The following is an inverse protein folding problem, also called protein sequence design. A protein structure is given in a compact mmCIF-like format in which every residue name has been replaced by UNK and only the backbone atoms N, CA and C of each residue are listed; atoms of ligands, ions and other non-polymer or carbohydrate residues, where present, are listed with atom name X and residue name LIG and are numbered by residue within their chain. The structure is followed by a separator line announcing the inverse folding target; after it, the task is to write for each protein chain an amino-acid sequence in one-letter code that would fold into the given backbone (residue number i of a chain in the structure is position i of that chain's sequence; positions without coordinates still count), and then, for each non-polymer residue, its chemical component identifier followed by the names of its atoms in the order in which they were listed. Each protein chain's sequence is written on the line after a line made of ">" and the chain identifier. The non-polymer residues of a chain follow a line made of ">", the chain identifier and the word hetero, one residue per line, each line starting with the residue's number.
data_IF_263801879973
#
_entry.id   IF_263801879973
#
_cell.length_a   1.000
_cell.length_b   1.000
_cell.length_c   1.000
_cell.angle_alpha   90.00
_cell.angle_beta   90.00
_cell.angle_gamma   90.00
#
_symmetry.space_group_name_H-M   'P 1'
#
loop_
_entity.id
_entity.type
_entity.pdbx_description
1 polymer ?
#
# COMPACT_ATOMS: atom_id res chain seq x y z
N UNK A 1 33.22 -22.99 41.55
CA UNK A 1 33.02 -21.57 41.25
C UNK A 1 31.87 -21.56 40.91
N UNK A 2 31.03 -21.21 41.60
CA UNK A 2 29.54 -21.38 41.41
C UNK A 2 29.18 -19.92 40.86
N UNK A 3 28.75 -19.91 39.69
CA UNK A 3 28.03 -18.79 39.02
C UNK A 3 27.04 -18.08 39.43
N UNK A 4 26.50 -16.89 39.33
CA UNK A 4 25.58 -16.69 40.09
C UNK A 4 24.12 -16.83 39.37
N UNK A 5 22.98 -17.11 40.38
CA UNK A 5 21.58 -17.80 39.67
C UNK A 5 20.73 -16.61 39.37
N UNK A 6 21.57 -15.80 38.06
CA UNK A 6 20.28 -15.12 36.98
C UNK A 6 19.26 -16.24 36.55
N UNK A 7 17.90 -15.37 36.50
CA UNK A 7 17.37 -16.41 36.37
C UNK A 7 17.15 -15.74 34.98
N UNK A 8 16.92 -17.74 34.17
CA UNK A 8 17.16 -17.98 33.11
C UNK A 8 16.34 -16.80 32.23
N UNK A 9 15.31 -15.89 32.78
CA UNK A 9 14.41 -15.14 32.00
C UNK A 9 15.07 -13.73 31.70
N UNK A 10 16.21 -13.44 32.88
CA UNK A 10 17.33 -12.35 32.42
C UNK A 10 18.26 -12.79 32.06
N UNK A 11 18.58 -13.92 31.20
CA UNK A 11 19.78 -14.07 30.46
C UNK A 11 18.45 -13.94 28.72
N UNK A 12 17.48 -14.50 29.00
CA UNK A 12 17.02 -14.50 27.78
C UNK A 12 16.71 -12.69 27.43
N UNK A 13 16.67 -11.96 28.09
CA UNK A 13 15.82 -10.71 28.03
C UNK A 13 17.34 -10.13 27.53
N UNK A 14 18.31 -10.11 28.40
CA UNK A 14 19.80 -9.84 28.06
C UNK A 14 20.11 -9.92 26.40
N UNK A 15 19.82 -11.33 26.26
CA UNK A 15 20.30 -11.41 24.89
C UNK A 15 19.14 -11.37 23.87
N UNK A 16 18.02 -10.69 23.65
CA UNK A 16 17.13 -10.19 23.33
C UNK A 16 17.34 -8.77 22.73
N UNK A 17 17.58 -7.81 24.19
CA UNK A 17 18.57 -6.85 23.98
C UNK A 17 19.74 -6.90 23.00
N UNK A 18 20.40 -7.18 23.01
CA UNK A 18 22.17 -7.55 22.41
C UNK A 18 21.17 -7.61 20.99
N UNK A 19 20.48 -8.83 20.75
CA UNK A 19 19.88 -8.77 19.11
C UNK A 19 19.25 -7.52 18.58
N UNK A 20 18.56 -7.38 20.09
CA UNK A 20 17.87 -6.13 19.51
C UNK A 20 18.93 -4.86 18.85
N UNK A 21 19.42 -4.96 19.60
CA UNK A 21 20.66 -3.27 19.34
C UNK A 21 21.64 -4.04 18.03
N UNK A 22 21.63 -5.11 17.97
CA UNK A 22 23.05 -5.44 16.89
C UNK A 22 21.98 -5.26 16.00
N UNK A 23 20.64 -5.58 15.80
CA UNK A 23 19.24 -5.25 14.37
C UNK A 23 19.50 -3.86 14.17
N UNK A 24 19.15 -3.17 15.50
CA UNK A 24 19.57 -1.39 15.00
C UNK A 24 20.76 -1.13 14.32
N UNK A 25 21.86 -1.60 14.72
CA UNK A 25 23.10 -1.33 13.85
C UNK A 25 23.45 -2.37 12.25
N UNK A 26 22.90 -3.35 12.45
CA UNK A 26 22.88 -4.05 11.30
C UNK A 26 21.63 -3.82 10.07
N UNK A 27 20.80 -3.24 10.66
CA UNK A 27 19.66 -2.83 9.82
C UNK A 27 20.38 -1.98 8.88
N UNK A 28 20.34 -2.53 7.35
CA UNK A 28 21.17 -1.25 6.46
C UNK A 28 20.20 0.34 6.79
N UNK A 29 21.60 1.22 6.20
CA UNK A 29 20.30 2.25 6.63
C UNK A 29 19.68 2.24 4.80
N UNK A 30 18.11 2.36 5.25
CA UNK A 30 17.33 1.98 4.33
C UNK A 30 17.92 3.40 3.62
N UNK A 31 18.48 3.15 2.15
CA UNK A 31 18.82 4.06 1.73
C UNK A 31 17.80 4.98 1.24
N UNK A 32 18.06 6.00 1.19
CA UNK A 32 16.92 6.88 -0.04
C UNK A 32 16.53 7.05 -1.03
N UNK A 33 17.79 6.15 -1.75
CA UNK A 33 17.52 5.32 -3.03
C UNK A 33 16.59 4.13 -2.83
N UNK A 34 16.71 2.97 -1.39
CA UNK A 34 15.57 2.09 -1.67
C UNK A 34 14.07 2.26 -1.12
N UNK A 35 14.03 3.83 -0.06
CA UNK A 35 12.80 4.07 -0.03
C UNK A 35 12.25 4.79 -1.04
N UNK A 36 13.06 4.96 -1.89
CA UNK A 36 12.53 6.04 -3.37
C UNK A 36 12.32 4.97 -4.42
N UNK A 37 12.94 3.51 -4.57
CA UNK A 37 11.94 2.67 -5.20
C UNK A 37 11.16 2.44 -4.58
N UNK A 38 10.86 1.70 -3.70
CA UNK A 38 9.49 1.46 -3.15
C UNK A 38 8.65 2.30 -3.25
N UNK A 39 8.61 3.50 -3.01
CA UNK A 39 7.44 4.58 -3.10
C UNK A 39 7.63 4.68 -4.82
N UNK A 40 8.09 4.22 -5.70
CA UNK A 40 8.24 4.31 -7.22
C UNK A 40 7.43 3.34 -7.46
N UNK A 41 8.01 2.28 -6.68
CA UNK A 41 7.12 0.87 -7.21
C UNK A 41 5.51 1.05 -6.44
N UNK A 42 5.29 1.73 -5.89
CA UNK A 42 3.72 1.67 -4.82
C UNK A 42 2.87 2.73 -6.15
N UNK A 43 3.66 4.13 -6.16
CA UNK A 43 2.90 4.94 -7.53
C UNK A 43 2.72 4.02 -8.94
N UNK A 44 3.79 3.33 -9.24
CA UNK A 44 3.31 2.57 -10.75
C UNK A 44 2.23 1.34 -10.38
N UNK A 45 1.96 0.73 -9.27
CA UNK A 45 1.43 0.02 -8.85
C UNK A 45 -0.47 0.88 -8.69
N UNK A 46 -0.65 2.22 -8.39
CA UNK A 46 -1.53 2.93 -8.76
C UNK A 46 -1.72 3.11 -10.11
N UNK A 47 -0.78 3.28 -10.52
CA UNK A 47 -0.89 3.89 -12.32
C UNK A 47 -1.45 2.60 -12.99
N UNK A 48 -0.79 1.17 -12.63
CA UNK A 48 -1.66 -0.02 -13.46
C UNK A 48 -3.12 -0.63 -12.97
N UNK A 49 -3.39 -0.12 -11.74
CA UNK A 49 -4.78 -0.25 -11.27
C UNK A 49 -5.84 0.75 -11.56
N UNK A 50 -5.56 1.79 -12.27
CA UNK A 50 -6.11 3.11 -13.23
C UNK A 50 -6.47 2.16 -14.63
N UNK A 51 -5.18 1.70 -15.48
CA UNK A 51 -5.41 1.42 -16.63
C UNK A 51 -5.86 -0.07 -16.41
N UNK A 52 -5.42 -0.97 -15.85
CA UNK A 52 -6.19 -2.12 -15.24
C UNK A 52 -7.71 -2.28 -15.38
N UNK A 53 -8.47 -1.04 -14.82
CA UNK A 53 -9.55 -1.40 -15.21
C UNK A 53 -9.99 -0.53 -16.93
N UNK A 54 -9.49 0.48 -17.28
CA UNK A 54 -9.89 0.75 -18.20
C UNK A 54 -9.30 -0.16 -19.44
N UNK A 55 -8.65 -1.14 -19.57
CA UNK A 55 -8.34 -1.82 -20.39
C UNK A 55 -9.10 -3.03 -20.45
N UNK A 56 -10.18 -3.20 -19.21
CA UNK A 56 -11.24 -4.50 -19.15
C UNK A 56 -12.52 -3.94 -19.85
N UNK A 57 -12.57 -2.26 -19.48
CA UNK A 57 -13.64 -1.74 -19.60
C UNK A 57 -13.43 -1.47 -21.61
N UNK A 58 -12.64 -1.29 -21.89
CA UNK A 58 -12.44 -1.21 -23.55
C UNK A 58 -12.41 -3.05 -24.09
N UNK A 59 -11.61 -3.73 -23.17
CA UNK A 59 -11.72 -5.20 -24.03
C UNK A 59 -13.50 -5.23 -24.31
N UNK A 60 -14.34 -5.19 -22.77
CA UNK A 60 -15.77 -5.42 -23.07
C UNK A 60 -16.42 -4.34 -23.87
N UNK A 61 -15.98 -3.89 -23.98
CA UNK A 61 -16.43 -2.28 -24.55
C UNK A 61 -16.04 -2.70 -26.59
N UNK A 62 -15.38 -3.42 -26.80
CA UNK A 62 -15.39 -3.93 -28.56
C UNK A 62 -15.11 -5.25 -28.79
N UNK A 63 -15.49 -5.76 -27.31
CA UNK A 63 -16.24 -7.42 -27.42
C UNK A 63 -18.06 -7.02 -28.02
N UNK A 64 -18.64 -6.30 -26.92
CA UNK A 64 -20.21 -5.70 -27.31
C UNK A 64 -20.03 -4.83 -28.77
N UNK A 65 -19.32 -4.39 -29.03
CA UNK A 65 -19.36 -3.35 -30.36
C UNK A 65 -19.13 -4.39 -31.54
N UNK A 66 -18.52 -5.79 -31.58
CA UNK A 66 -18.18 -6.27 -32.45
C UNK A 66 -19.31 -6.83 -33.16
N UNK A 67 -20.05 -7.66 -31.63
CA UNK A 67 -21.03 -8.49 -31.89
C UNK A 67 -22.46 -7.75 -31.92
N UNK A 68 -22.74 -6.75 -31.59
CA UNK A 68 -23.94 -5.94 -31.46
C UNK A 68 -23.74 -5.26 -33.43
N UNK A 69 -22.87 -4.87 -33.43
CA UNK A 69 -22.45 -3.99 -34.65
C UNK A 69 -23.25 -2.40 -34.45
N UNK A 70 -22.90 -2.43 -32.98
CA UNK A 70 -23.62 -1.01 -32.31
C UNK A 70 -22.15 -0.09 -32.52
N UNK A 71 -21.48 0.64 -33.26
CA UNK A 71 -20.97 1.46 -33.83
C UNK A 71 -19.58 1.48 -32.68
N UNK A 72 -19.08 2.93 -32.39
CA UNK A 72 -18.33 2.25 -30.82
C UNK A 72 -19.04 2.75 -29.83
N UNK A 73 -20.52 1.99 -29.59
CA UNK A 73 -21.25 2.59 -28.28
C UNK A 73 -21.03 2.22 -27.50
N UNK A 74 -20.61 0.65 -27.54
CA UNK A 74 -20.02 -0.28 -26.85
C UNK A 74 -18.34 -0.24 -25.81
N UNK A 75 -17.79 0.27 -26.75
CA UNK A 75 -16.24 1.01 -26.45
C UNK A 75 -16.93 2.26 -25.11
N UNK A 76 -17.59 3.30 -25.74
CA UNK A 76 -17.94 4.41 -24.88
C UNK A 76 -18.42 3.60 -23.52
N UNK A 77 -19.86 3.12 -23.61
CA UNK A 77 -20.36 2.18 -22.33
C UNK A 77 -19.47 1.81 -21.39
N UNK A 78 -18.10 1.19 -22.04
CA UNK A 78 -17.47 0.25 -21.43
C UNK A 78 -16.25 0.83 -20.85
N UNK A 79 -16.03 1.89 -21.42
CA UNK A 79 -15.02 2.74 -20.34
C UNK A 79 -15.63 3.75 -19.34
N UNK A 80 -17.08 3.77 -19.39
CA UNK A 80 -17.56 4.73 -18.34
C UNK A 80 -17.70 3.72 -17.41
N UNK A 81 -18.61 2.11 -17.92
CA UNK A 81 -18.50 1.15 -16.67
C UNK A 81 -17.12 0.92 -15.91
N UNK A 82 -15.86 0.36 -16.68
CA UNK A 82 -14.75 -0.27 -16.27
C UNK A 82 -14.31 1.22 -15.35
N UNK A 83 -14.39 2.54 -15.53
CA UNK A 83 -14.00 3.35 -14.92
C UNK A 83 -14.57 4.07 -13.35
N UNK A 84 -15.96 3.70 -13.66
CA UNK A 84 -17.25 3.81 -12.24
C UNK A 84 -16.67 2.36 -11.76
N UNK A 85 -16.51 1.33 -12.31
CA UNK A 85 -16.15 0.19 -10.80
C UNK A 85 -14.21 0.13 -10.90
N UNK A 86 -14.09 1.16 -11.35
CA UNK A 86 -12.25 1.52 -10.49
C UNK A 86 -12.38 2.64 -9.22
N UNK A 87 -13.42 3.47 -9.39
CA UNK A 87 -13.59 4.45 -8.65
C UNK A 87 -14.37 3.49 -7.71
N UNK A 88 -15.31 2.88 -7.57
CA UNK A 88 -15.93 2.08 -7.04
C UNK A 88 -15.30 1.56 -5.89
N UNK A 89 -14.32 0.49 -6.92
CA UNK A 89 -13.11 0.10 -5.78
C UNK A 89 -12.22 0.10 -5.09
N UNK A 90 -11.88 1.63 -5.41
CA UNK A 90 -10.92 2.73 -4.63
C UNK A 90 -11.73 3.21 -3.45
N UNK A 91 -12.92 3.62 -3.77
CA UNK A 91 -13.97 4.02 -2.56
C UNK A 91 -14.21 3.33 -1.91
N UNK A 92 -14.47 2.09 -2.23
CA UNK A 92 -14.61 0.52 -0.94
C UNK A 92 -13.28 0.14 0.05
N UNK A 93 -12.49 0.45 -0.72
CA UNK A 93 -10.57 0.23 -0.19
C UNK A 93 -10.75 1.36 0.58
N UNK A 94 -11.18 2.52 0.96
CA UNK A 94 -10.83 3.48 1.59
C UNK A 94 -11.62 3.64 2.59
N UNK A 95 -13.18 3.14 2.46
CA UNK A 95 -14.11 2.78 3.36
C UNK A 95 -13.81 1.54 4.19
N UNK A 96 -13.22 0.43 3.82
CA UNK A 96 -12.22 -0.48 4.35
C UNK A 96 -11.50 -0.44 5.08
N UNK A 97 -10.60 0.68 4.90
CA UNK A 97 -9.20 1.55 5.88
C UNK A 97 -9.88 1.81 7.31
N UNK A 98 -10.60 2.81 6.55
CA UNK A 98 -11.51 3.83 7.70
C UNK A 98 -12.39 2.61 9.25
N UNK A 99 -13.08 1.75 8.40
CA UNK A 99 -13.38 0.88 9.18
C UNK A 99 -12.68 -0.18 10.35
N UNK A 100 -11.78 -0.40 9.82
CA UNK A 100 -10.86 -0.88 10.51
C UNK A 100 -9.96 -0.12 11.13
N UNK A 101 -9.55 1.45 10.81
CA UNK A 101 -9.15 2.09 11.85
C UNK A 101 -9.99 3.12 12.84
N UNK A 102 -11.48 2.40 12.38
CA UNK A 102 -12.39 2.91 13.84
C UNK A 102 -12.82 1.79 14.78
N UNK A 103 -12.30 0.08 13.94
CA UNK A 103 -12.44 -0.47 14.89
C UNK A 103 -10.96 -0.85 15.48
N UNK A 104 -9.86 -0.37 15.43
CA UNK A 104 -8.49 -0.48 16.12
C UNK A 104 -8.51 0.62 16.88
N UNK A 105 -9.34 1.35 16.63
CA UNK A 105 -9.53 2.80 18.28
C UNK A 105 -8.42 3.76 18.27
N UNK A 106 -7.46 3.64 16.95
CA UNK A 106 -6.16 4.18 16.61
C UNK A 106 -6.42 5.57 15.96
N UNK A 107 -6.30 6.91 16.72
CA UNK A 107 -6.77 8.10 16.02
C UNK A 107 -5.65 8.09 15.30
N UNK A 108 -5.43 7.92 13.50
CA UNK A 108 -4.78 8.38 12.83
C UNK A 108 -4.08 10.14 13.15
N UNK A 109 -3.12 10.14 13.59
CA UNK A 109 -2.15 11.35 14.07
C UNK A 109 -1.50 11.46 12.86
N UNK A 110 -2.25 12.45 12.58
CA UNK A 110 -2.00 13.80 11.54
C UNK A 110 0.04 14.13 11.69
N UNK A 111 0.69 12.86 10.63
CA UNK A 111 2.07 13.57 10.73
C UNK A 111 2.20 15.23 10.04
N UNK A 112 2.63 16.15 10.95
CA UNK A 112 2.97 16.93 10.88
C UNK A 112 3.85 17.02 9.19
N UNK A 113 2.99 17.96 8.12
CA UNK A 113 3.88 18.26 7.18
C UNK A 113 4.68 19.13 7.72
N UNK A 114 6.50 18.53 7.80
CA UNK A 114 6.97 19.52 8.33
C UNK A 114 7.21 20.21 6.75
N UNK A 115 6.83 21.81 6.26
CA UNK A 115 7.15 22.79 5.45
C UNK A 115 8.71 22.57 5.70
N UNK A 116 9.60 22.13 4.92
CA UNK A 116 10.85 22.45 4.83
C UNK A 116 11.05 23.34 4.31
N UNK A 117 11.54 24.20 5.10
CA UNK A 117 11.59 25.83 5.17
C UNK A 117 13.08 25.72 4.20
N UNK A 118 12.61 26.20 2.99
CA UNK A 118 12.99 26.85 1.96
C UNK A 118 14.44 27.46 2.59
N UNK A 119 15.93 27.61 2.95
CA UNK A 119 16.86 28.25 2.92
C UNK A 119 17.24 28.66 1.14
#
# INVERSE_FOLDING_TARGET
>A
MSQPTESREEAIKRLNDSASSLEARTAPPVSHEAAGQAAAGQAWRIIADLFGGVFVGLALGFIVDRFAHTGPWGLIGGVLLGFAVSVWMAWQTAQRLMAQAKASGVEPKSVPFDEDEED
#
